data_IF_289428740094
#
_entry.id   IF_289428740094
#
_cell.length_a   1.000
_cell.length_b   1.000
_cell.length_c   1.000
_cell.angle_alpha   90.00
_cell.angle_beta   90.00
_cell.angle_gamma   90.00
#
_symmetry.space_group_name_H-M   'P 1'
#
loop_
_entity.id
_entity.type
_entity.pdbx_description
1 polymer ?
#
# COMPACT_ATOMS: atom_id res chain seq x y z
N UNK A 1 -43.13 -8.08 7.93
CA UNK A 1 -42.01 -7.07 8.09
C UNK A 1 -41.62 -6.70 6.71
N UNK A 2 -41.95 -5.41 6.26
CA UNK A 2 -42.50 -5.20 4.93
C UNK A 2 -40.72 -5.24 4.55
N UNK A 3 -40.32 -5.85 3.31
CA UNK A 3 -38.80 -6.30 2.77
C UNK A 3 -38.88 -5.37 1.44
N UNK A 4 -39.33 -4.39 1.57
CA UNK A 4 -38.82 -3.04 0.60
C UNK A 4 -38.50 -2.09 0.99
N UNK A 5 -38.35 -1.90 2.19
CA UNK A 5 -37.81 -0.66 2.62
C UNK A 5 -36.19 0.27 2.72
N UNK A 6 -35.36 -0.28 1.83
CA UNK A 6 -34.14 0.02 1.82
C UNK A 6 -33.19 -0.24 0.17
N UNK A 7 -34.09 0.55 -0.75
CA UNK A 7 -33.30 0.91 -1.47
C UNK A 7 -32.79 1.76 -1.84
N UNK A 8 -31.26 1.83 -1.69
CA UNK A 8 -30.35 3.00 -1.43
C UNK A 8 -30.18 3.81 -2.83
N UNK A 9 -30.75 4.92 -2.68
CA UNK A 9 -31.27 6.03 -3.72
C UNK A 9 -29.97 6.83 -3.49
N UNK A 10 -29.26 7.00 -4.36
CA UNK A 10 -27.74 7.66 -4.50
C UNK A 10 -28.53 9.35 -4.97
N UNK A 11 -28.22 10.52 -4.32
CA UNK A 11 -28.37 11.48 -4.99
C UNK A 11 -27.73 12.18 -6.14
N UNK A 12 -26.44 11.49 -6.49
CA UNK A 12 -25.36 11.75 -7.12
C UNK A 12 -24.83 10.25 -7.54
N UNK A 13 -24.51 9.97 -8.81
CA UNK A 13 -23.40 9.19 -9.12
C UNK A 13 -22.30 9.64 -9.62
N UNK A 14 -21.10 9.57 -9.26
CA UNK A 14 -19.94 10.19 -9.75
C UNK A 14 -18.93 9.54 -10.79
N UNK A 15 -18.47 9.86 -12.07
CA UNK A 15 -17.93 8.70 -12.95
C UNK A 15 -16.47 9.18 -12.84
N UNK A 16 -15.41 8.92 -12.36
CA UNK A 16 -14.16 9.31 -12.78
C UNK A 16 -13.22 9.31 -14.33
N UNK A 17 -14.13 8.51 -14.87
CA UNK A 17 -13.52 8.37 -16.25
C UNK A 17 -14.46 9.19 -17.03
N UNK A 18 -15.45 10.45 -16.38
CA UNK A 18 -16.23 11.52 -17.37
C UNK A 18 -15.61 12.88 -17.02
N UNK A 19 -15.66 13.08 -18.33
CA UNK A 19 -14.53 14.70 -18.70
C UNK A 19 -15.39 16.00 -17.56
N UNK A 20 -16.78 15.49 -17.08
CA UNK A 20 -17.30 16.32 -16.00
C UNK A 20 -16.93 16.17 -14.55
N UNK A 21 -16.40 14.89 -14.15
CA UNK A 21 -15.88 14.14 -12.76
C UNK A 21 -15.63 15.18 -12.01
N UNK A 22 -14.61 16.42 -12.52
CA UNK A 22 -14.30 17.27 -11.93
C UNK A 22 -15.03 18.34 -11.28
N UNK A 23 -15.92 19.03 -12.49
CA UNK A 23 -17.08 19.47 -12.00
C UNK A 23 -17.93 19.16 -10.91
N UNK A 24 -18.38 17.52 -11.00
CA UNK A 24 -19.49 17.33 -10.13
C UNK A 24 -18.95 16.84 -9.15
N UNK A 25 -17.52 16.83 -9.01
CA UNK A 25 -17.25 16.20 -7.48
C UNK A 25 -17.18 17.22 -6.75
N UNK A 26 -16.37 18.63 -7.35
CA UNK A 26 -16.54 20.25 -6.29
C UNK A 26 -18.19 20.32 -6.27
N UNK A 27 -18.51 20.36 -7.35
CA UNK A 27 -20.00 20.98 -7.17
C UNK A 27 -21.06 19.73 -6.01
N UNK A 28 -20.89 18.69 -5.78
CA UNK A 28 -21.03 17.34 -5.13
C UNK A 28 -21.15 17.77 -3.33
N UNK A 29 -19.37 18.69 -3.02
CA UNK A 29 -19.21 18.09 -2.08
C UNK A 29 -18.63 19.46 -1.32
N UNK A 30 -18.96 20.70 -2.29
CA UNK A 30 -19.35 22.28 -2.04
C UNK A 30 -17.87 22.73 -1.87
N UNK A 31 -16.42 22.40 -2.76
CA UNK A 31 -15.72 22.54 -2.64
C UNK A 31 -15.01 23.84 -3.10
N UNK A 32 -14.69 24.69 -2.54
CA UNK A 32 -13.93 26.06 -2.68
C UNK A 32 -12.53 26.42 -3.81
N UNK A 33 -12.59 26.96 -4.88
CA UNK A 33 -11.23 27.23 -5.17
C UNK A 33 -9.61 26.69 -4.60
N UNK A 34 -10.01 27.26 -2.72
CA UNK A 34 -8.36 27.01 -1.87
C UNK A 34 -8.64 25.70 -0.82
N UNK A 35 -9.88 25.06 -1.16
CA UNK A 35 -10.28 23.83 -0.30
C UNK A 35 -8.74 22.96 -0.72
N UNK A 36 -8.51 22.21 0.48
CA UNK A 36 -7.45 20.95 0.21
C UNK A 36 -8.31 19.50 0.51
N UNK A 37 -8.60 18.61 -0.70
CA UNK A 37 -8.57 17.91 -0.48
C UNK A 37 -7.64 16.67 -0.05
N UNK A 38 -8.00 15.83 1.05
CA UNK A 38 -7.04 14.59 1.85
C UNK A 38 -8.20 13.66 1.14
N UNK A 39 -7.26 12.43 0.67
CA UNK A 39 -7.93 11.21 0.38
C UNK A 39 -7.02 10.27 1.58
N UNK A 40 -8.24 10.21 2.54
CA UNK A 40 -7.51 8.95 3.06
C UNK A 40 -8.63 7.67 3.40
N UNK A 41 -7.85 6.92 2.94
CA UNK A 41 -8.61 5.20 2.82
C UNK A 41 -7.72 4.68 4.19
N UNK A 42 -8.61 3.56 4.43
CA UNK A 42 -8.44 2.86 5.79
C UNK A 42 -7.20 1.79 5.43
N UNK A 43 -6.65 2.11 6.88
CA UNK A 43 -5.50 1.17 6.74
C UNK A 43 -6.04 0.10 7.08
N UNK A 44 -5.44 -1.63 6.85
CA UNK A 44 -5.59 -2.35 6.67
C UNK A 44 -4.83 -3.17 7.67
N UNK A 45 -5.15 -3.92 8.89
CA UNK A 45 -4.19 -4.79 9.61
C UNK A 45 -4.32 -6.20 8.52
N UNK A 46 -2.79 -7.10 8.92
CA UNK A 46 -3.12 -8.26 8.39
C UNK A 46 -3.97 -9.27 9.47
N UNK A 47 -5.00 -10.08 8.58
CA UNK A 47 -5.78 -11.03 8.73
C UNK A 47 -4.77 -12.62 9.11
N UNK A 48 -3.83 -12.86 8.56
CA UNK A 48 -2.69 -13.98 8.37
C UNK A 48 -2.81 -14.93 9.98
N UNK A 49 -2.75 -13.89 10.85
CA UNK A 49 -2.48 -14.33 12.30
C UNK A 49 -0.92 -13.82 12.53
N UNK A 50 -0.27 -13.78 11.86
CA UNK A 50 1.17 -14.10 11.93
C UNK A 50 1.41 -12.64 12.87
N UNK A 51 2.51 -13.11 13.95
CA UNK A 51 3.13 -11.66 14.60
C UNK A 51 4.56 -12.03 13.55
N UNK A 52 5.56 -10.61 13.14
CA UNK A 52 6.50 -10.49 12.85
C UNK A 52 7.25 -10.00 14.28
N UNK A 53 8.56 -10.80 14.32
CA UNK A 53 9.04 -10.64 15.51
C UNK A 53 11.21 -10.53 15.10
N UNK A 54 11.12 -10.24 13.29
CA UNK A 54 12.51 -10.62 12.52
C UNK A 54 12.15 -8.81 11.90
N UNK A 55 13.38 -7.71 12.80
CA UNK A 55 13.27 -6.63 11.93
C UNK A 55 14.49 -6.45 11.90
N UNK A 56 14.93 -6.64 9.87
CA UNK A 56 16.17 -6.03 9.79
C UNK A 56 16.86 -5.00 9.60
N UNK A 57 17.71 -4.05 10.25
CA UNK A 57 18.61 -3.15 10.58
C UNK A 57 19.77 -2.49 9.77
N UNK A 58 19.79 -3.67 8.52
CA UNK A 58 21.17 -3.32 8.38
C UNK A 58 20.88 -3.71 6.73
N UNK A 59 21.24 -2.61 5.29
CA UNK A 59 21.33 -2.69 4.37
C UNK A 59 21.79 -4.14 3.73
N UNK A 60 22.91 -4.57 4.15
CA UNK A 60 23.65 -6.16 4.27
C UNK A 60 21.98 -6.99 4.06
N UNK A 61 21.21 -7.38 5.28
CA UNK A 61 20.15 -8.12 5.50
C UNK A 61 19.13 -7.94 4.61
N UNK A 62 18.57 -6.33 4.43
CA UNK A 62 18.01 -6.40 3.27
C UNK A 62 18.32 -6.84 1.55
N UNK A 63 19.35 -6.58 1.65
CA UNK A 63 19.77 -7.39 0.07
C UNK A 63 20.31 -8.85 0.13
N UNK A 64 19.56 -9.31 1.58
CA UNK A 64 20.09 -10.50 2.08
C UNK A 64 18.76 -11.12 1.42
N UNK A 65 17.53 -10.47 1.71
CA UNK A 65 16.14 -10.84 1.30
C UNK A 65 15.76 -11.32 0.19
N UNK A 66 16.71 -10.81 -0.88
CA UNK A 66 16.19 -11.22 -2.26
C UNK A 66 17.18 -12.52 -2.74
N UNK A 67 18.16 -13.33 -1.59
CA UNK A 67 18.71 -14.07 -2.06
C UNK A 67 17.54 -15.56 -1.15
N UNK A 68 16.75 -15.16 -0.76
CA UNK A 68 15.70 -15.74 0.66
C UNK A 68 14.77 -16.87 0.02
N UNK A 69 14.71 -17.86 0.51
CA UNK A 69 13.13 -18.59 0.04
C UNK A 69 12.26 -18.01 0.29
N UNK A 70 11.21 -18.14 -0.74
CA UNK A 70 9.36 -17.71 -0.91
C UNK A 70 8.83 -18.14 0.53
N UNK A 71 9.43 -19.24 1.13
CA UNK A 71 9.04 -19.73 2.56
C UNK A 71 9.50 -18.65 3.72
N UNK A 72 10.58 -18.76 3.48
CA UNK A 72 10.67 -17.37 4.76
C UNK A 72 10.85 -16.47 4.60
N UNK A 73 10.54 -15.43 3.45
CA UNK A 73 10.07 -14.58 2.78
C UNK A 73 8.87 -14.27 3.76
N UNK A 74 8.06 -15.26 3.49
CA UNK A 74 6.57 -15.59 4.12
C UNK A 74 6.85 -15.58 5.41
N UNK A 75 7.65 -16.39 6.22
CA UNK A 75 7.53 -16.22 7.36
C UNK A 75 8.32 -15.07 8.60
N UNK A 76 8.93 -14.23 7.64
CA UNK A 76 9.36 -12.86 7.79
C UNK A 76 8.18 -11.94 7.74
N UNK A 77 7.17 -12.51 7.13
CA UNK A 77 5.97 -11.51 7.32
C UNK A 77 5.89 -10.85 5.78
N UNK A 78 7.26 -11.17 4.87
CA UNK A 78 6.73 -10.55 3.47
C UNK A 78 5.85 -10.81 2.25
N UNK A 79 4.86 -9.67 1.91
CA UNK A 79 3.50 -10.37 1.00
C UNK A 79 4.58 -10.20 -0.39
N UNK A 80 3.58 -10.96 -1.09
CA UNK A 80 4.02 -11.38 -3.01
C UNK A 80 3.18 -10.28 -3.50
N UNK A 81 3.59 -9.39 -3.72
CA UNK A 81 2.42 -8.34 -4.66
C UNK A 81 2.45 -8.76 -6.35
N UNK A 82 3.32 -9.03 -6.60
CA UNK A 82 3.42 -9.76 -8.41
C UNK A 82 4.33 -10.56 -8.36
N UNK A 83 4.20 -11.47 -9.32
CA UNK A 83 5.20 -12.46 -10.41
C UNK A 83 5.12 -12.49 -11.71
N UNK A 84 5.44 -11.34 -12.23
CA UNK A 84 5.99 -11.53 -13.68
C UNK A 84 7.18 -11.87 -14.02
N UNK A 85 7.25 -13.01 -15.24
CA UNK A 85 8.68 -13.18 -15.71
C UNK A 85 9.72 -13.90 -15.08
N UNK A 86 8.91 -14.33 -13.89
CA UNK A 86 9.90 -15.55 -12.96
C UNK A 86 10.62 -14.19 -11.72
N UNK A 87 10.23 -12.41 -12.02
CA UNK A 87 10.82 -11.84 -11.05
C UNK A 87 9.49 -11.63 -10.10
N UNK A 88 9.55 -11.57 -9.08
CA UNK A 88 8.79 -11.53 -7.76
C UNK A 88 8.93 -10.02 -6.82
N UNK A 89 7.84 -9.44 -7.03
CA UNK A 89 7.89 -8.56 -5.87
C UNK A 89 7.24 -8.60 -4.71
N UNK A 90 8.23 -8.41 -3.67
CA UNK A 90 7.73 -8.84 -2.47
C UNK A 90 7.55 -7.45 -1.69
N UNK A 91 6.51 -7.50 -1.20
CA UNK A 91 6.09 -6.11 -0.23
C UNK A 91 7.02 -6.62 1.30
N UNK A 92 7.29 -5.28 1.84
CA UNK A 92 7.99 -5.45 3.34
C UNK A 92 6.35 -5.51 3.96
N UNK A 93 6.42 -6.09 5.63
CA UNK A 93 5.71 -5.91 6.58
C UNK A 93 5.94 -4.81 6.93
N UNK A 94 4.47 -3.93 7.48
CA UNK A 94 4.67 -2.53 8.03
C UNK A 94 5.22 -2.13 9.48
N UNK A 95 5.39 -3.16 10.37
CA UNK A 95 6.21 -3.35 11.46
C UNK A 95 7.82 -2.49 11.26
N UNK A 96 7.95 -2.86 9.68
CA UNK A 96 9.36 -3.04 9.11
C UNK A 96 9.80 -1.12 8.94
N UNK A 97 8.35 0.00 8.85
CA UNK A 97 8.66 0.91 8.50
C UNK A 97 9.54 2.05 9.29
N UNK A 98 9.60 1.53 10.68
CA UNK A 98 10.64 2.58 11.44
C UNK A 98 12.15 1.84 11.74
N UNK A 99 12.48 0.89 10.99
CA UNK A 99 13.41 -0.39 11.11
C UNK A 99 14.31 -0.27 9.44
N UNK A 100 13.80 0.69 8.54
CA UNK A 100 14.22 0.39 7.28
C UNK A 100 14.92 1.49 7.42
N UNK A 101 16.73 1.31 6.84
CA UNK A 101 17.58 2.49 6.80
C UNK A 101 17.25 3.16 5.58
N UNK A 102 17.76 4.76 6.16
CA UNK A 102 17.26 5.67 5.25
C UNK A 102 18.35 5.45 4.14
N UNK A 103 18.08 5.54 2.72
CA UNK A 103 18.84 5.49 1.31
C UNK A 103 18.48 3.56 1.30
N UNK A 104 17.78 3.15 1.72
CA UNK A 104 17.34 1.55 0.91
C UNK A 104 16.55 1.55 -0.09
N UNK A 105 17.13 1.02 -1.39
CA UNK A 105 16.52 1.19 -2.40
C UNK A 105 14.92 0.78 -2.54
N UNK A 106 13.89 0.80 -2.39
CA UNK A 106 12.45 0.51 -2.74
C UNK A 106 11.47 0.65 -3.97
N UNK A 107 10.98 -0.60 -4.71
CA UNK A 107 9.89 -0.79 -5.55
C UNK A 107 9.15 -0.75 -5.00
N UNK A 108 7.92 0.62 -4.98
CA UNK A 108 6.74 0.35 -5.20
C UNK A 108 5.84 -0.50 -5.75
N UNK A 109 4.61 -0.10 -5.42
CA UNK A 109 3.52 -1.25 -6.17
C UNK A 109 3.45 -1.22 -7.62
N UNK A 110 3.66 0.22 -7.95
CA UNK A 110 3.60 0.79 -9.53
C UNK A 110 5.01 0.45 -9.86
N UNK A 111 5.76 -0.26 -9.63
CA UNK A 111 7.23 -0.66 -10.21
C UNK A 111 8.23 0.20 -10.21
N UNK A 112 7.83 1.66 -9.44
CA UNK A 112 8.89 2.57 -9.50
C UNK A 112 9.75 2.30 -8.59
N UNK A 113 11.34 2.92 -8.79
CA UNK A 113 11.91 2.67 -7.64
C UNK A 113 12.72 4.23 -6.91
N UNK A 114 12.79 4.26 -5.82
CA UNK A 114 13.24 5.23 -5.08
C UNK A 114 13.95 4.57 -3.71
N UNK A 115 14.54 5.91 -3.39
CA UNK A 115 15.29 6.20 -1.99
C UNK A 115 14.59 6.24 -0.61
N UNK A 116 14.34 4.94 0.58
CA UNK A 116 13.66 5.24 1.49
C UNK A 116 14.31 6.57 2.20
N UNK A 117 13.24 7.04 2.98
CA UNK A 117 13.53 8.37 3.66
C UNK A 117 12.09 7.93 4.82
N UNK A 118 12.76 7.54 5.60
CA UNK A 118 11.85 7.65 7.19
C UNK A 118 11.37 8.87 7.55
N UNK A 119 9.95 8.94 7.72
CA UNK A 119 9.42 10.03 8.04
C UNK A 119 8.59 10.68 6.57
N UNK A 120 9.21 10.26 5.49
CA UNK A 120 8.97 10.72 4.06
C UNK A 120 8.27 10.10 3.17
N UNK A 121 8.76 8.95 3.53
CA UNK A 121 8.26 8.26 2.63
C UNK A 121 6.98 6.94 2.83
N UNK A 122 6.29 7.16 1.87
CA UNK A 122 4.83 6.53 2.35
C UNK A 122 4.87 5.67 3.53
N UNK A 123 3.43 5.65 4.21
CA UNK A 123 3.76 4.76 5.10
C UNK A 123 2.20 3.69 5.48
N UNK A 124 1.32 4.01 4.08
CA UNK A 124 0.41 3.10 3.80
C UNK A 124 0.09 2.07 3.83
N UNK A 125 -0.37 1.36 4.78
CA UNK A 125 -0.29 -0.12 5.24
C UNK A 125 -1.91 -0.87 4.36
N UNK A 126 -1.38 -1.67 3.55
CA UNK A 126 -2.45 -2.78 3.07
C UNK A 126 -2.64 -3.67 3.33
N UNK A 127 -3.26 -4.91 4.25
CA UNK A 127 -3.56 -6.09 4.74
C UNK A 127 -2.24 -6.07 5.42
N UNK A 128 -1.27 -5.21 6.44
CA UNK A 128 -0.46 -5.31 7.29
C UNK A 128 0.87 -5.27 6.71
N UNK A 129 1.29 -4.84 5.14
CA UNK A 129 2.17 -4.60 4.28
C UNK A 129 2.13 -3.31 4.03
N UNK A 130 3.49 -2.70 3.85
CA UNK A 130 3.73 -1.59 3.00
C UNK A 130 3.68 -1.60 1.39
N UNK A 131 3.24 -0.39 0.79
CA UNK A 131 3.10 -0.27 -0.67
C UNK A 131 4.43 -0.19 -1.04
N UNK A 132 5.31 -1.07 -1.06
CA UNK A 132 6.92 -1.02 -1.42
C UNK A 132 7.93 -2.47 -0.91
N UNK A 133 8.37 -2.83 -1.39
CA UNK A 133 9.95 -3.78 -0.74
C UNK A 133 10.62 -3.77 -2.16
N UNK A 134 10.96 -5.34 -2.18
CA UNK A 134 12.32 -5.43 -3.35
C UNK A 134 11.83 -6.46 -4.19
N UNK A 135 12.71 -6.51 -5.36
CA UNK A 135 12.56 -7.46 -6.40
C UNK A 135 13.15 -8.69 -6.02
N UNK A 136 12.71 -9.64 -6.51
CA UNK A 136 14.01 -11.19 -6.29
C UNK A 136 13.96 -11.42 -7.86
N UNK A 137 14.93 -11.83 -8.10
CA UNK A 137 14.80 -12.59 -9.56
C UNK A 137 15.45 -14.03 -9.46
#
# INVERSE_FOLDING_TARGET
MDKDKFKAQFDIILDASDDSFIDDLTRAMDIKPDDKINIITPQFERTDGRVILYLPNTPAEYEALKKMSEENLRKMGCQLWDNENGVKHWLYPHEWYGYIPNGTEIINISGKKELFEQGKTDDDIRFGALSYGFLQI
#
